data_IF_259777755176
#
_entry.id   IF_259777755176
#
_cell.length_a   1.000
_cell.length_b   1.000
_cell.length_c   1.000
_cell.angle_alpha   90.00
_cell.angle_beta   90.00
_cell.angle_gamma   90.00
#
_symmetry.space_group_name_H-M   'P 1'
#
loop_
_entity.id
_entity.type
_entity.pdbx_description
1 polymer ?
#
# COMPACT_ATOMS: atom_id res chain seq x y z
N UNK A 1 64.07 -16.42 -40.64
CA UNK A 1 63.07 -15.03 -41.07
C UNK A 1 61.09 -15.64 -41.47
N UNK A 2 60.36 -14.77 -41.40
CA UNK A 2 59.41 -15.22 -41.37
C UNK A 2 58.42 -16.46 -40.56
N UNK A 3 57.56 -16.31 -39.57
CA UNK A 3 56.39 -15.01 -39.46
C UNK A 3 54.80 -16.17 -39.77
N UNK A 4 54.12 -15.55 -38.23
CA UNK A 4 53.02 -16.04 -38.10
C UNK A 4 52.02 -16.61 -38.91
N UNK A 5 51.23 -17.40 -38.37
CA UNK A 5 49.29 -17.61 -38.74
C UNK A 5 48.81 -17.82 -36.91
N UNK A 6 48.37 -17.02 -35.84
CA UNK A 6 47.61 -17.07 -35.28
C UNK A 6 46.42 -17.06 -35.84
N UNK A 7 44.93 -17.87 -35.71
CA UNK A 7 43.97 -17.89 -36.21
C UNK A 7 43.13 -17.31 -35.15
N UNK A 8 42.80 -15.63 -34.77
CA UNK A 8 41.67 -15.44 -34.47
C UNK A 8 40.65 -15.30 -35.13
N UNK A 9 39.56 -16.77 -34.74
CA UNK A 9 38.07 -16.09 -35.09
C UNK A 9 37.52 -15.18 -34.31
N UNK A 10 36.58 -14.52 -35.12
CA UNK A 10 35.91 -12.97 -34.86
C UNK A 10 35.82 -13.92 -33.31
N UNK A 11 36.16 -12.35 -32.58
CA UNK A 11 35.09 -11.97 -31.13
C UNK A 11 33.51 -11.85 -31.54
N UNK A 12 32.52 -12.36 -30.73
CA UNK A 12 31.56 -12.93 -30.54
C UNK A 12 31.03 -10.91 -30.45
N UNK A 13 30.43 -10.36 -30.60
CA UNK A 13 30.05 -8.60 -30.15
C UNK A 13 29.56 -8.58 -29.17
N UNK A 14 30.71 -7.69 -28.48
CA UNK A 14 30.71 -7.31 -27.04
C UNK A 14 29.12 -6.96 -26.60
N UNK A 15 28.13 -7.82 -26.32
CA UNK A 15 26.90 -6.94 -25.64
C UNK A 15 26.37 -6.40 -24.71
N UNK A 16 26.26 -5.25 -24.76
CA UNK A 16 26.46 -4.31 -24.01
C UNK A 16 25.36 -4.81 -22.51
N UNK A 17 25.42 -4.75 -21.63
CA UNK A 17 24.50 -4.87 -20.49
C UNK A 17 23.69 -4.15 -19.85
N UNK A 18 22.37 -4.60 -20.28
CA UNK A 18 20.88 -4.44 -20.25
C UNK A 18 20.60 -3.83 -18.70
N UNK A 19 19.49 -2.76 -18.56
CA UNK A 19 19.36 -2.37 -17.56
C UNK A 19 17.76 -2.40 -17.45
N UNK A 20 16.95 -2.97 -16.50
CA UNK A 20 15.55 -2.79 -16.78
C UNK A 20 14.98 -2.43 -15.60
N UNK A 21 14.03 -2.00 -15.67
CA UNK A 21 13.16 -1.26 -14.52
C UNK A 21 11.63 -2.02 -14.63
N UNK A 22 11.64 -3.14 -13.35
CA UNK A 22 10.06 -3.57 -12.88
C UNK A 22 8.84 -2.67 -12.30
N UNK A 23 8.10 -1.85 -12.32
CA UNK A 23 7.14 -0.94 -12.48
C UNK A 23 5.88 -1.72 -12.59
N UNK A 24 4.73 -1.34 -11.31
CA UNK A 24 3.42 -1.59 -11.33
C UNK A 24 3.15 -1.24 -10.10
N UNK A 25 1.18 -1.36 -10.27
CA UNK A 25 0.74 -1.21 -8.88
C UNK A 25 1.28 -2.49 -7.56
N UNK A 26 0.59 -2.28 -6.51
CA UNK A 26 0.91 -2.52 -5.23
C UNK A 26 -0.01 -3.61 -5.55
N UNK A 27 0.82 -5.17 -5.13
CA UNK A 27 -0.19 -6.37 -5.36
C UNK A 27 0.21 -7.24 -7.09
N UNK A 28 0.14 -6.72 -7.77
CA UNK A 28 0.29 -6.99 -9.43
C UNK A 28 1.19 -7.86 -9.48
N UNK A 29 1.57 -8.14 -8.39
CA UNK A 29 2.58 -9.74 -8.60
C UNK A 29 3.91 -9.42 -9.36
N UNK A 30 4.24 -8.11 -9.02
CA UNK A 30 5.64 -7.74 -9.33
C UNK A 30 6.72 -8.43 -8.54
N UNK A 31 6.58 -8.30 -7.60
CA UNK A 31 7.62 -9.08 -6.39
C UNK A 31 7.77 -10.76 -7.20
N UNK A 32 6.77 -10.98 -7.37
CA UNK A 32 6.72 -12.88 -8.17
C UNK A 32 7.44 -12.88 -8.89
N UNK A 33 7.24 -11.50 -10.30
CA UNK A 33 7.86 -11.78 -11.32
C UNK A 33 9.42 -11.45 -11.08
N UNK A 34 9.68 -10.50 -10.43
CA UNK A 34 11.13 -10.52 -9.99
C UNK A 34 11.90 -11.58 -9.72
N UNK A 35 11.40 -12.14 -8.68
CA UNK A 35 11.75 -13.94 -8.53
C UNK A 35 11.79 -14.97 -9.58
N UNK A 36 10.94 -14.76 -10.40
CA UNK A 36 11.01 -15.73 -11.28
C UNK A 36 12.24 -15.20 -12.74
N UNK A 37 12.33 -13.80 -12.34
CA UNK A 37 13.52 -13.70 -13.28
C UNK A 37 15.24 -14.13 -12.80
N UNK A 38 15.43 -13.41 -11.05
CA UNK A 38 16.66 -13.25 -10.58
C UNK A 38 16.88 -14.76 -9.96
N UNK A 39 15.59 -15.02 -9.19
CA UNK A 39 16.21 -16.91 -8.64
C UNK A 39 16.99 -16.14 -7.19
N UNK A 40 17.79 -16.95 -6.96
CA UNK A 40 18.88 -16.60 -5.82
C UNK A 40 19.55 -15.07 -6.12
N UNK A 41 19.98 -14.52 -7.21
CA UNK A 41 20.62 -13.68 -7.66
C UNK A 41 20.19 -12.29 -7.23
N UNK A 42 20.19 -11.46 -6.08
CA UNK A 42 18.87 -10.69 -5.86
C UNK A 42 19.92 -10.13 -4.15
N UNK A 43 19.64 -8.75 -4.74
CA UNK A 43 20.51 -8.01 -3.29
C UNK A 43 19.12 -6.93 -3.30
N UNK A 44 18.85 -6.64 -1.71
CA UNK A 44 18.16 -5.87 -0.90
C UNK A 44 19.05 -4.56 -0.41
N UNK A 45 18.88 -3.46 -0.83
CA UNK A 45 19.51 -2.01 -0.08
C UNK A 45 17.90 -1.17 -0.17
N UNK A 46 18.33 -0.11 0.60
CA UNK A 46 18.18 1.47 0.60
C UNK A 46 17.69 2.22 -0.75
N UNK A 47 16.87 2.86 -1.21
CA UNK A 47 17.18 3.57 -1.61
C UNK A 47 18.10 5.16 -1.48
N UNK A 48 18.96 5.58 -1.82
CA UNK A 48 20.00 6.97 -1.31
C UNK A 48 19.56 7.62 -1.03
N UNK A 49 19.21 8.03 0.23
CA UNK A 49 18.52 9.49 1.59
C UNK A 49 17.34 8.82 1.78
N UNK A 50 16.77 8.36 1.51
CA UNK A 50 15.30 7.29 1.88
C UNK A 50 15.16 5.80 2.90
N UNK A 51 14.06 5.51 3.74
CA UNK A 51 13.79 4.43 4.10
C UNK A 51 12.92 3.08 2.92
N UNK A 52 13.13 3.75 1.80
CA UNK A 52 12.57 3.17 0.59
C UNK A 52 13.23 1.90 0.29
N UNK A 53 12.44 0.65 0.38
CA UNK A 53 13.50 -0.62 -0.05
C UNK A 53 13.75 -0.51 -1.44
N UNK A 54 14.84 -0.76 -1.86
CA UNK A 54 15.45 -1.02 -2.98
C UNK A 54 16.23 -2.23 -3.56
N UNK A 55 15.55 -3.52 -4.27
CA UNK A 55 15.68 -4.61 -4.51
C UNK A 55 16.44 -4.77 -6.32
N UNK A 56 17.43 -5.12 -6.33
CA UNK A 56 17.84 -5.90 -7.39
C UNK A 56 18.34 -6.91 -7.54
N UNK A 57 18.50 -7.28 -8.87
CA UNK A 57 18.65 -8.55 -9.11
C UNK A 57 19.78 -8.78 -10.82
N UNK A 58 20.25 -9.69 -10.42
CA UNK A 58 21.00 -9.92 -12.38
C UNK A 58 20.18 -11.43 -12.56
N UNK A 59 20.05 -11.39 -14.21
CA UNK A 59 20.12 -12.82 -14.79
C UNK A 59 20.31 -12.68 -16.07
N UNK A 60 20.51 -13.50 -17.30
CA UNK A 60 21.15 -13.65 -18.59
C UNK A 60 19.71 -14.20 -19.01
N UNK A 61 19.70 -13.50 -20.52
CA UNK A 61 19.05 -13.65 -21.63
C UNK A 61 19.87 -13.91 -22.63
N UNK A 62 20.26 -15.23 -23.50
CA UNK A 62 20.60 -15.47 -24.70
C UNK A 62 22.28 -14.70 -24.79
N UNK A 63 22.68 -15.20 -23.32
CA UNK A 63 24.23 -14.89 -23.56
C UNK A 63 24.48 -12.94 -23.27
N UNK A 64 23.61 -12.43 -22.79
CA UNK A 64 23.50 -11.10 -22.38
C UNK A 64 23.17 -11.08 -20.92
N UNK A 65 23.91 -10.48 -20.06
CA UNK A 65 23.82 -9.93 -18.83
C UNK A 65 22.71 -8.13 -18.36
N UNK A 66 21.77 -8.96 -17.81
CA UNK A 66 20.28 -8.17 -17.24
C UNK A 66 20.61 -7.75 -16.08
N UNK A 67 20.64 -6.63 -15.62
CA UNK A 67 20.01 -6.06 -14.31
C UNK A 67 19.15 -5.39 -14.25
N UNK A 68 18.02 -6.18 -13.34
CA UNK A 68 16.79 -5.98 -12.71
C UNK A 68 16.58 -4.99 -11.34
N UNK A 69 15.47 -4.05 -11.45
CA UNK A 69 15.30 -3.15 -10.55
C UNK A 69 13.71 -2.64 -9.99
N UNK A 70 14.20 -3.45 -9.20
CA UNK A 70 12.22 -3.90 -8.84
C UNK A 70 12.02 -2.51 -8.16
N UNK A 71 10.84 -1.57 -8.70
CA UNK A 71 10.77 0.09 -8.69
C UNK A 71 9.11 -0.44 -7.11
N UNK A 72 9.10 0.40 -5.95
CA UNK A 72 8.03 0.30 -5.62
C UNK A 72 6.89 0.33 -6.06
N UNK A 73 6.05 -0.52 -5.61
CA UNK A 73 4.15 -0.48 -6.29
C UNK A 73 3.64 0.65 -5.95
N UNK A 74 3.16 1.27 -7.00
CA UNK A 74 2.91 2.83 -7.01
C UNK A 74 1.38 2.44 -7.99
N UNK A 75 0.70 4.00 -7.79
CA UNK A 75 -0.83 3.62 -8.01
C UNK A 75 -0.80 4.67 -9.15
N UNK A 76 -0.27 6.09 -9.19
CA UNK A 76 0.18 7.05 -9.96
C UNK A 76 1.29 7.84 -9.62
N UNK A 77 2.04 9.05 -10.29
CA UNK A 77 2.74 9.48 -9.92
C UNK A 77 2.38 10.97 -9.78
N UNK A 78 1.21 11.08 -9.04
CA UNK A 78 0.35 12.21 -8.14
C UNK A 78 0.18 12.45 -7.24
N UNK A 79 0.36 11.25 -6.34
CA UNK A 79 0.84 12.01 -5.11
C UNK A 79 1.69 12.24 -4.41
N UNK A 80 2.63 12.17 -3.15
CA UNK A 80 3.76 12.71 -2.63
C UNK A 80 4.37 11.75 -1.66
N UNK A 81 3.99 10.54 -1.87
CA UNK A 81 4.49 9.27 -1.06
C UNK A 81 5.76 9.21 -1.66
N UNK A 82 7.00 8.98 -0.81
CA UNK A 82 8.45 8.41 -0.81
C UNK A 82 8.50 7.45 -2.15
N UNK A 83 7.63 6.54 -1.95
CA UNK A 83 7.42 5.55 -3.28
C UNK A 83 7.13 6.09 -4.59
N UNK A 84 6.40 6.62 -4.59
CA UNK A 84 6.13 7.31 -6.12
C UNK A 84 7.34 8.33 -6.33
N UNK A 85 7.84 9.23 -5.25
CA UNK A 85 8.98 10.37 -5.78
C UNK A 85 9.77 9.24 -6.21
N UNK A 86 10.77 7.88 -5.06
CA UNK A 86 11.48 7.13 -5.55
C UNK A 86 11.81 6.82 -7.20
N UNK A 87 10.16 6.15 -7.45
CA UNK A 87 9.88 5.41 -8.73
C UNK A 87 10.05 6.53 -10.13
N UNK A 88 9.01 7.78 -9.71
CA UNK A 88 9.31 8.39 -10.78
C UNK A 88 10.80 9.38 -10.98
N UNK A 89 11.82 9.63 -10.02
CA UNK A 89 12.85 9.83 -10.10
C UNK A 89 13.91 9.28 -10.54
N UNK A 90 13.74 7.98 -10.72
CA UNK A 90 14.49 6.69 -11.26
C UNK A 90 14.22 6.60 -12.80
N UNK A 91 12.86 6.56 -12.94
CA UNK A 91 12.58 6.65 -14.54
C UNK A 91 12.76 7.71 -15.11
N UNK A 92 12.80 9.02 -14.70
CA UNK A 92 13.10 10.10 -15.13
C UNK A 92 14.36 10.16 -15.33
N UNK A 93 15.85 9.51 -14.26
CA UNK A 93 16.92 9.50 -14.41
C UNK A 93 17.42 8.44 -15.98
N UNK A 94 16.79 7.81 -16.52
CA UNK A 94 17.42 6.92 -18.01
C UNK A 94 17.84 5.68 -17.25
N UNK A 95 18.09 5.55 -15.99
CA UNK A 95 19.30 4.31 -15.49
C UNK A 95 18.74 3.27 -16.26
N UNK A 96 17.86 2.95 -16.29
CA UNK A 96 16.70 1.86 -17.14
C UNK A 96 16.73 1.94 -18.30
N UNK A 97 17.21 1.18 -19.25
CA UNK A 97 16.99 0.56 -21.09
C UNK A 97 15.64 0.57 -21.42
N UNK A 98 14.87 -0.43 -20.12
CA UNK A 98 13.60 -0.46 -20.81
C UNK A 98 12.78 -0.64 -19.56
N UNK A 99 11.38 -0.59 -19.24
CA UNK A 99 10.36 -0.38 -18.35
C UNK A 99 9.63 -1.84 -18.57
N UNK A 100 9.35 -2.69 -17.61
CA UNK A 100 8.72 -3.97 -17.83
C UNK A 100 7.63 -3.79 -16.34
N UNK A 101 5.90 -3.03 -16.98
CA UNK A 101 5.12 -2.47 -16.96
C UNK A 101 4.26 -4.40 -16.62
N UNK A 102 3.89 -4.35 -15.24
CA UNK A 102 3.10 -5.61 -14.81
C UNK A 102 1.76 -5.06 -13.84
N UNK A 103 1.06 -5.92 -14.40
CA UNK A 103 -0.47 -5.34 -14.66
C UNK A 103 -1.43 -6.37 -14.50
N UNK A 104 -1.87 -6.55 -13.58
CA UNK A 104 -2.97 -7.54 -12.94
C UNK A 104 -4.15 -7.80 -14.06
N UNK A 105 -4.29 -9.06 -14.81
CA UNK A 105 -5.13 -8.55 -15.76
C UNK A 105 -7.20 -8.88 -15.08
N UNK A 106 -6.41 -9.60 -13.71
CA UNK A 106 -7.92 -9.30 -13.23
C UNK A 106 -8.52 -7.95 -12.63
N UNK A 107 -7.74 -7.04 -12.76
CA UNK A 107 -7.94 -5.44 -12.36
C UNK A 107 -7.46 -4.74 -13.41
N UNK A 108 -7.50 -4.66 -14.62
CA UNK A 108 -6.99 -4.15 -15.72
C UNK A 108 -7.29 -2.54 -15.67
N UNK A 109 -8.18 -2.09 -15.71
CA UNK A 109 -8.63 -0.80 -15.88
C UNK A 109 -7.71 -0.40 -15.05
N UNK A 110 -7.62 -0.62 -13.43
CA UNK A 110 -7.10 0.47 -12.45
C UNK A 110 -5.84 0.52 -12.65
N UNK A 111 -5.17 -0.95 -13.29
CA UNK A 111 -3.82 -0.75 -13.82
C UNK A 111 -3.04 -0.18 -15.16
N UNK A 112 -3.87 0.30 -15.94
CA UNK A 112 -3.95 1.39 -17.51
C UNK A 112 -3.36 2.26 -17.11
N UNK A 113 -4.32 3.14 -15.54
CA UNK A 113 -4.02 4.29 -15.46
C UNK A 113 -2.47 4.28 -14.73
N UNK A 114 -1.79 3.82 -14.51
CA UNK A 114 -0.08 3.95 -14.23
C UNK A 114 0.76 3.74 -15.57
N UNK A 115 0.29 2.62 -16.10
CA UNK A 115 0.68 2.39 -17.97
C UNK A 115 0.79 3.94 -18.55
N UNK A 116 -0.98 4.77 -18.37
CA UNK A 116 -0.84 5.96 -19.75
C UNK A 116 0.55 7.06 -19.02
N UNK A 117 1.09 6.83 -17.68
CA UNK A 117 1.20 7.95 -17.09
C UNK A 117 3.05 7.55 -17.51
N UNK A 118 3.39 5.79 -17.91
CA UNK A 118 4.15 5.67 -18.12
C UNK A 118 4.64 5.89 -19.57
N UNK A 119 3.99 5.45 -20.54
CA UNK A 119 3.87 6.11 -21.75
C UNK A 119 3.76 7.33 -21.94
N UNK A 120 3.43 8.79 -20.85
CA UNK A 120 3.33 9.84 -21.10
C UNK A 120 4.97 10.13 -20.98
N UNK A 121 5.69 9.57 -19.86
CA UNK A 121 7.13 9.88 -19.67
C UNK A 121 7.90 9.14 -20.31
N UNK A 122 7.34 8.49 -22.28
CA UNK A 122 8.46 8.07 -23.30
C UNK A 122 9.27 6.47 -22.52
N UNK A 123 8.87 6.11 -21.63
CA UNK A 123 9.96 5.27 -21.55
C UNK A 123 9.80 3.88 -22.34
N UNK A 124 10.84 3.18 -23.03
CA UNK A 124 10.60 2.36 -23.85
C UNK A 124 9.94 0.87 -22.85
N UNK A 125 8.39 0.71 -23.10
CA UNK A 125 7.45 -0.05 -22.09
C UNK A 125 7.57 -1.16 -22.78
N UNK A 126 7.70 -2.83 -21.80
CA UNK A 126 6.84 -3.84 -22.32
C UNK A 126 6.26 -4.41 -21.31
N UNK A 127 4.75 -4.89 -21.46
CA UNK A 127 3.73 -5.09 -21.11
C UNK A 127 3.74 -6.37 -20.52
N UNK A 128 3.92 -6.75 -19.19
CA UNK A 128 3.54 -8.44 -18.60
C UNK A 128 2.23 -8.15 -18.02
N UNK A 129 1.30 -8.54 -18.64
CA UNK A 129 -0.35 -9.10 -18.26
C UNK A 129 -0.04 -9.90 -17.75
N UNK A 130 -0.29 -9.70 -16.30
CA UNK A 130 0.14 -11.01 -15.27
C UNK A 130 -0.90 -11.53 -14.72
N UNK A 131 -1.12 -12.51 -14.16
CA UNK A 131 -2.43 -12.95 -13.68
C UNK A 131 -3.41 -13.56 -14.26
N UNK A 132 -2.59 -14.12 -15.41
CA UNK A 132 -4.01 -14.70 -16.09
C UNK A 132 -4.84 -15.46 -16.15
N UNK A 133 -4.16 -16.62 -14.83
CA UNK A 133 -5.00 -17.79 -14.44
C UNK A 133 -6.07 -17.09 -13.51
N UNK A 134 -5.41 -15.92 -12.79
CA UNK A 134 -6.77 -15.54 -11.94
C UNK A 134 -8.17 -14.73 -12.94
N UNK A 135 -7.60 -13.92 -13.85
CA UNK A 135 -8.54 -14.02 -14.96
C UNK A 135 -9.37 -14.68 -16.00
N UNK A 136 -8.91 -15.67 -16.22
CA UNK A 136 -9.09 -16.68 -16.55
C UNK A 136 -10.46 -17.57 -15.38
N UNK A 137 -9.77 -17.62 -14.48
CA UNK A 137 -11.15 -18.21 -13.30
C UNK A 137 -11.91 -17.61 -12.98
N UNK A 138 -11.98 -15.75 -13.58
CA UNK A 138 -13.08 -14.91 -13.31
C UNK A 138 -13.70 -14.81 -14.61
N UNK A 139 -13.27 -15.73 -15.61
CA UNK A 139 -14.25 -15.48 -17.04
C UNK A 139 -14.27 -14.22 -17.69
N UNK A 140 -12.79 -13.89 -16.99
CA UNK A 140 -12.75 -12.52 -17.75
C UNK A 140 -11.50 -12.57 -19.11
N UNK A 141 -12.11 -12.45 -20.05
CA UNK A 141 -11.76 -12.19 -21.69
C UNK A 141 -10.59 -11.26 -22.27
N UNK A 142 -10.01 -10.73 -22.49
CA UNK A 142 -8.55 -10.08 -22.47
C UNK A 142 -8.00 -9.57 -23.86
N UNK A 143 -8.25 -9.12 -25.25
CA UNK A 143 -7.67 -9.26 -26.31
C UNK A 143 -6.43 -8.52 -26.01
N UNK A 144 -5.34 -9.42 -26.16
CA UNK A 144 -3.97 -8.96 -25.93
C UNK A 144 -3.56 -8.28 -27.08
N UNK A 145 -3.79 -8.59 -28.83
CA UNK A 145 -3.22 -8.07 -29.77
C UNK A 145 -3.95 -6.59 -29.87
N UNK A 146 -4.94 -6.54 -29.80
CA UNK A 146 -5.82 -5.28 -29.59
C UNK A 146 -5.27 -4.80 -28.57
N UNK A 147 -5.21 -4.77 -27.25
CA UNK A 147 -4.10 -3.86 -26.75
C UNK A 147 -2.81 -3.67 -26.71
N UNK A 148 -2.49 -4.39 -27.41
CA UNK A 148 -1.00 -4.08 -27.51
C UNK A 148 -0.76 -2.88 -29.04
N UNK A 149 -1.61 -3.37 -29.68
CA UNK A 149 -1.77 -2.10 -30.88
C UNK A 149 -2.01 -0.83 -30.16
N UNK A 150 -3.30 -0.58 -29.42
CA UNK A 150 -3.78 0.57 -28.83
C UNK A 150 -2.34 1.18 -27.86
N UNK A 151 -1.63 0.76 -27.32
CA UNK A 151 -0.41 0.96 -26.21
C UNK A 151 0.30 1.51 -27.44
N UNK A 152 0.78 0.89 -28.63
CA UNK A 152 1.77 0.27 -28.95
C UNK A 152 3.31 0.22 -29.01
N UNK A 153 3.09 -1.14 -27.90
CA UNK A 153 4.05 -1.45 -26.79
C UNK A 153 3.31 -3.24 -26.96
N UNK A 154 5.06 -4.18 -26.47
CA UNK A 154 4.45 -5.58 -25.92
C UNK A 154 3.46 -5.94 -25.36
N UNK A 155 2.43 -6.35 -25.72
CA UNK A 155 1.60 -7.41 -24.02
C UNK A 155 2.62 -8.72 -24.26
N UNK A 156 2.60 -9.21 -23.32
CA UNK A 156 2.68 -10.62 -23.08
C UNK A 156 2.31 -11.21 -21.83
N UNK A 157 1.10 -12.04 -22.39
CA UNK A 157 0.28 -12.66 -20.99
C UNK A 157 1.29 -13.35 -19.68
N UNK A 158 1.30 -13.50 -18.96
CA UNK A 158 2.40 -14.07 -17.74
C UNK A 158 1.47 -14.74 -16.51
N UNK A 159 1.97 -15.52 -16.04
CA UNK A 159 1.78 -16.26 -14.78
C UNK A 159 2.76 -16.19 -14.04
N UNK A 160 3.39 -15.34 -13.31
CA UNK A 160 4.40 -14.74 -12.65
C UNK A 160 5.25 -16.03 -11.52
N UNK A 161 3.91 -16.66 -11.14
CA UNK A 161 3.90 -17.85 -9.91
C UNK A 161 4.60 -19.15 -11.02
N UNK A 162 3.93 -19.47 -12.16
CA UNK A 162 3.96 -20.73 -12.92
C UNK A 162 5.61 -20.71 -13.49
N UNK A 163 5.96 -19.32 -14.02
CA UNK A 163 6.77 -18.70 -14.97
C UNK A 163 6.13 -18.82 -16.63
N UNK A 164 4.59 -19.31 -16.48
CA UNK A 164 4.28 -19.19 -17.93
C UNK A 164 4.46 -17.90 -18.47
N UNK A 165 4.46 -17.49 -19.92
CA UNK A 165 4.98 -16.32 -20.55
C UNK A 165 6.25 -15.80 -20.11
N UNK A 166 7.19 -16.21 -19.08
CA UNK A 166 8.20 -14.97 -19.18
C UNK A 166 9.22 -15.74 -19.97
N UNK A 167 9.31 -16.74 -21.03
CA UNK A 167 10.29 -16.63 -22.24
C UNK A 167 10.15 -15.82 -22.84
N UNK A 168 8.78 -15.95 -23.88
CA UNK A 168 8.29 -14.47 -24.43
C UNK A 168 8.77 -13.39 -24.05
N UNK A 169 8.51 -12.80 -23.11
CA UNK A 169 8.52 -11.76 -22.16
C UNK A 169 9.90 -11.34 -22.17
N UNK A 170 11.03 -11.91 -22.00
CA UNK A 170 12.19 -11.70 -22.31
C UNK A 170 12.72 -12.06 -23.87
N UNK A 171 12.21 -12.38 -24.17
CA UNK A 171 12.11 -12.00 -26.04
C UNK A 171 12.08 -10.66 -26.65
N UNK A 172 10.89 -10.25 -26.54
CA UNK A 172 9.95 -8.88 -26.30
C UNK A 172 11.19 -7.97 -25.52
N UNK A 173 11.46 -8.27 -24.89
CA UNK A 173 12.40 -7.00 -23.24
C UNK A 173 13.48 -6.82 -24.53
N UNK A 174 14.10 -7.91 -25.35
CA UNK A 174 15.61 -7.90 -25.83
C UNK A 174 15.13 -7.25 -27.33
N UNK A 175 13.69 -7.15 -27.75
CA UNK A 175 13.35 -6.76 -29.39
C UNK A 175 13.27 -5.22 -29.38
N UNK A 176 12.89 -5.02 -27.64
CA UNK A 176 12.36 -3.30 -27.64
C UNK A 176 13.92 -2.94 -27.54
N UNK A 177 14.79 -3.56 -26.47
CA UNK A 177 16.22 -3.18 -26.10
C UNK A 177 17.14 -2.66 -27.55
N UNK A 178 16.65 -3.62 -28.14
CA UNK A 178 17.59 -3.55 -29.81
C UNK A 178 16.95 -2.70 -30.83
N UNK A 179 15.74 -2.32 -30.29
CA UNK A 179 15.39 -1.20 -31.57
C UNK A 179 14.43 -2.03 -32.30
N UNK A 180 14.39 -3.35 -32.15
CA UNK A 180 13.53 -4.17 -33.53
C UNK A 180 12.11 -3.85 -33.72
N UNK A 181 10.99 -3.61 -31.91
CA UNK A 181 9.91 -2.81 -31.53
C UNK A 181 10.18 -2.27 -31.13
N UNK A 182 8.28 -1.35 -31.25
CA UNK A 182 8.82 0.08 -30.43
C UNK A 182 8.08 -0.27 -29.20
N UNK A 183 8.89 0.87 -28.27
CA UNK A 183 7.79 0.53 -27.07
C UNK A 183 7.26 1.46 -26.13
N UNK A 184 6.07 1.62 -27.27
CA UNK A 184 4.83 2.76 -26.67
C UNK A 184 5.25 3.74 -27.37
N UNK A 185 3.82 4.83 -27.78
CA UNK A 185 3.83 5.99 -28.11
C UNK A 185 3.23 6.78 -26.86
N UNK A 186 3.48 8.12 -26.45
CA UNK A 186 2.78 9.04 -26.04
C UNK A 186 1.54 9.24 -26.37
N UNK A 187 0.21 8.96 -25.50
CA UNK A 187 -0.95 9.55 -25.88
C UNK A 187 -1.73 10.70 -25.85
N UNK A 188 -2.09 10.98 -27.14
CA UNK A 188 -2.62 12.06 -27.09
C UNK A 188 -3.69 12.59 -25.95
N UNK A 189 -3.04 13.45 -25.15
CA UNK A 189 -4.21 14.55 -24.19
C UNK A 189 -5.34 15.26 -24.75
N UNK A 190 -5.96 16.02 -24.22
CA UNK A 190 -6.68 16.87 -24.53
C UNK A 190 -6.42 17.93 -25.73
N UNK A 191 -6.63 18.64 -27.21
CA UNK A 191 -6.18 19.44 -27.50
C UNK A 191 -5.81 20.40 -27.26
N UNK A 192 -6.40 21.17 -26.34
CA UNK A 192 -5.95 22.48 -25.43
C UNK A 192 -4.69 22.40 -24.61
N UNK A 193 -4.41 20.78 -23.93
CA UNK A 193 -3.40 20.62 -23.31
C UNK A 193 -2.30 20.22 -24.43
N UNK A 194 -2.53 19.81 -25.45
CA UNK A 194 -1.29 19.61 -26.60
C UNK A 194 -1.41 20.92 -26.83
N UNK A 195 -1.68 21.93 -26.96
CA UNK A 195 -1.33 23.00 -27.49
C UNK A 195 -0.74 23.86 -27.02
N UNK A 196 -1.17 23.88 -25.65
CA UNK A 196 0.25 24.37 -24.26
C UNK A 196 1.14 23.59 -24.18
N UNK A 197 1.31 22.19 -24.45
CA UNK A 197 2.79 21.38 -24.64
C UNK A 197 3.32 21.96 -25.64
N UNK A 198 2.90 22.49 -27.09
CA UNK A 198 3.62 22.75 -28.02
C UNK A 198 4.17 24.25 -28.13
N UNK A 199 3.20 24.70 -27.26
CA UNK A 199 4.06 26.28 -26.35
C UNK A 199 4.76 26.42 -25.89
N UNK A 200 5.22 25.37 -24.89
CA UNK A 200 6.04 25.87 -23.62
C UNK A 200 7.20 24.73 -24.07
N UNK A 201 6.97 23.74 -24.50
CA UNK A 201 8.27 23.11 -24.77
C UNK A 201 9.40 24.07 -25.34
N UNK A 202 9.32 24.79 -26.31
CA UNK A 202 10.24 25.15 -27.03
C UNK A 202 11.01 26.65 -25.64
N UNK A 203 10.46 26.74 -24.96
CA UNK A 203 10.60 27.86 -23.91
C UNK A 203 11.33 27.02 -22.58
N UNK A 204 10.91 25.54 -22.74
CA UNK A 204 11.91 24.20 -21.99
C UNK A 204 13.18 23.85 -22.87
N UNK A 205 13.35 24.25 -23.40
CA UNK A 205 14.83 23.57 -24.22
C UNK A 205 15.79 23.04 -23.50
N UNK A 206 16.20 24.22 -22.05
CA UNK A 206 17.11 23.75 -21.54
C UNK A 206 16.87 22.35 -20.46
N UNK A 207 15.53 21.61 -20.40
CA UNK A 207 15.10 20.51 -19.93
C UNK A 207 16.11 19.54 -20.93
N UNK A 208 16.36 18.21 -20.31
CA UNK A 208 16.62 17.04 -21.08
C UNK A 208 15.66 16.37 -21.64
N UNK A 209 15.96 16.13 -23.03
CA UNK A 209 14.98 16.18 -24.16
C UNK A 209 13.92 14.71 -24.09
N UNK A 210 14.62 13.73 -23.33
CA UNK A 210 13.56 12.92 -23.31
C UNK A 210 12.50 12.79 -22.12
N UNK A 211 12.51 13.98 -21.50
CA UNK A 211 11.80 13.93 -20.02
C UNK A 211 11.03 15.63 -20.15
N UNK A 212 11.59 16.02 -21.34
CA UNK A 212 10.77 17.74 -21.61
C UNK A 212 9.33 17.29 -21.86
N UNK A 213 8.34 16.60 -22.21
CA UNK A 213 6.76 16.52 -22.98
C UNK A 213 6.45 16.31 -20.96
N UNK A 214 7.22 15.18 -20.81
CA UNK A 214 6.50 15.10 -19.54
C UNK A 214 6.23 16.33 -18.24
N UNK A 215 7.46 16.81 -18.15
CA UNK A 215 8.00 17.90 -17.39
C UNK A 215 7.34 18.96 -17.77
N UNK A 216 6.64 19.42 -19.01
CA UNK A 216 5.93 20.32 -19.18
C UNK A 216 4.83 19.94 -18.90
N UNK A 217 4.48 18.80 -19.19
CA UNK A 217 2.72 18.40 -18.34
C UNK A 217 2.43 18.89 -16.77
N UNK A 218 3.41 18.25 -16.37
CA UNK A 218 3.43 18.12 -14.94
C UNK A 218 3.69 19.89 -14.63
N UNK A 219 3.69 20.77 -15.05
CA UNK A 219 4.36 22.01 -14.98
C UNK A 219 2.56 22.58 -14.64
N UNK A 220 2.11 22.44 -16.18
CA UNK A 220 1.21 22.51 -16.25
C UNK A 220 -0.14 22.11 -15.40
N UNK A 221 0.22 21.01 -15.08
CA UNK A 221 -0.57 20.45 -13.50
C UNK A 221 -0.60 21.11 -12.72
N UNK A 222 0.75 20.64 -11.79
CA UNK A 222 0.95 21.35 -10.12
C UNK A 222 0.65 23.42 -10.73
N UNK A 223 0.79 23.97 -11.63
CA UNK A 223 1.03 25.38 -11.77
C UNK A 223 1.91 25.54 -10.67
N UNK A 224 2.69 24.79 -9.42
CA UNK A 224 3.69 25.17 -8.69
C UNK A 224 4.58 24.79 -8.97
N UNK A 225 5.89 25.24 -9.53
CA UNK A 225 7.22 24.83 -10.39
C UNK A 225 8.10 25.80 -9.01
N UNK A 226 8.99 25.01 -8.77
CA UNK A 226 9.70 25.99 -8.06
C UNK A 226 10.25 27.27 -8.25
N UNK A 227 10.65 28.38 -6.92
CA UNK A 227 10.98 30.01 -6.95
C UNK A 227 12.32 30.33 -8.23
N UNK A 228 12.40 28.91 -9.15
CA UNK A 228 13.73 29.56 -10.32
C UNK A 228 12.82 29.32 -11.68
N UNK A 229 12.07 29.57 -11.98
CA UNK A 229 11.62 29.69 -13.60
C UNK A 229 11.54 30.78 -14.22
N UNK A 230 11.84 31.10 -15.32
CA UNK A 230 11.97 32.47 -16.15
C UNK A 230 10.52 32.96 -15.77
N UNK A 231 10.62 33.91 -15.89
CA UNK A 231 9.15 35.10 -15.67
C UNK A 231 8.35 34.90 -17.10
N UNK A 232 8.67 34.51 -18.03
CA UNK A 232 8.81 34.45 -19.61
C UNK A 232 7.89 32.96 -19.27
N UNK A 233 8.24 32.06 -18.84
CA UNK A 233 7.28 30.66 -18.85
C UNK A 233 6.18 30.89 -17.90
N UNK A 234 6.52 31.25 -16.79
CA UNK A 234 5.88 31.72 -15.61
C UNK A 234 3.86 32.47 -16.42
N UNK A 235 4.45 33.19 -17.49
CA UNK A 235 3.75 34.24 -17.64
C UNK A 235 2.90 33.34 -18.71
N UNK A 236 3.15 32.61 -19.75
CA UNK A 236 2.59 31.44 -20.59
C UNK A 236 1.86 30.72 -19.41
N UNK A 237 2.60 30.02 -18.29
CA UNK A 237 1.82 28.75 -18.23
C UNK A 237 0.35 29.20 -17.81
N UNK A 238 0.83 30.84 -16.70
CA UNK A 238 -0.64 31.21 -16.36
C UNK A 238 -1.86 31.16 -17.29
N UNK A 239 -1.44 31.64 -18.27
CA UNK A 239 -2.50 31.69 -19.86
C UNK A 239 -2.58 30.89 -20.24
N UNK A 240 -2.24 29.54 -20.43
CA UNK A 240 -2.64 28.57 -20.99
C UNK A 240 -3.43 27.58 -19.82
N UNK A 241 -3.37 27.43 -18.31
CA UNK A 241 -3.70 27.15 -17.24
C UNK A 241 -5.14 28.16 -17.28
N UNK A 242 -5.26 29.28 -17.34
CA UNK A 242 -6.40 30.24 -17.90
C UNK A 242 -7.12 29.95 -18.79
N UNK A 243 -6.46 29.50 -20.08
CA UNK A 243 -7.28 29.49 -21.20
C UNK A 243 -7.75 27.63 -21.11
N UNK A 244 -7.24 26.40 -20.25
CA UNK A 244 -7.78 25.60 -20.32
C UNK A 244 -8.88 25.95 -19.26
N UNK A 245 -8.92 26.17 -18.07
CA UNK A 245 -10.25 26.25 -17.65
C UNK A 245 -11.52 26.95 -18.05
N UNK A 246 -10.96 28.18 -18.68
CA UNK A 246 -12.16 28.50 -19.97
C UNK A 246 -12.51 27.67 -20.94
N UNK A 247 -11.97 27.11 -21.58
CA UNK A 247 -12.29 26.03 -22.77
C UNK A 247 -12.98 24.48 -22.14
N UNK A 248 -12.38 23.94 -21.05
CA UNK A 248 -13.17 23.09 -20.76
C UNK A 248 -14.06 23.09 -19.78
N UNK A 249 -14.17 24.23 -19.07
CA UNK A 249 -14.18 24.45 -17.78
C UNK A 249 -14.37 24.05 -16.03
N UNK A 250 -13.11 23.36 -16.21
CA UNK A 250 -12.41 22.92 -15.05
C UNK A 250 -10.55 22.92 -15.05
N UNK A 251 -10.29 23.33 -13.92
CA UNK A 251 -8.94 22.99 -13.70
C UNK A 251 -8.09 22.15 -14.73
N UNK A 252 -7.03 22.75 -14.82
CA UNK A 252 -6.07 22.01 -15.63
C UNK A 252 -5.40 20.71 -14.86
N UNK A 253 -5.14 20.54 -14.01
CA UNK A 253 -4.91 19.25 -13.14
C UNK A 253 -5.91 18.34 -13.22
N UNK A 254 -7.63 18.67 -12.74
CA UNK A 254 -8.59 18.15 -12.91
C UNK A 254 -9.05 17.60 -14.32
N UNK A 255 -8.82 18.11 -15.81
CA UNK A 255 -8.59 17.89 -16.74
C UNK A 255 -7.74 16.69 -17.66
N UNK A 256 -6.45 17.29 -16.86
CA UNK A 256 -5.41 15.92 -17.52
C UNK A 256 -5.64 14.62 -16.48
N UNK A 257 -6.20 14.72 -15.16
CA UNK A 257 -6.56 13.74 -14.49
C UNK A 257 -7.82 12.74 -15.38
N UNK A 258 -8.85 13.58 -15.70
CA UNK A 258 -10.15 12.97 -16.05
C UNK A 258 -9.30 12.53 -17.86
N UNK A 259 -8.79 12.86 -18.46
CA UNK A 259 -8.19 12.95 -19.84
C UNK A 259 -7.35 11.26 -19.43
N UNK A 260 -6.82 10.91 -18.82
CA UNK A 260 -5.71 9.64 -18.25
C UNK A 260 -6.80 8.70 -17.67
N UNK A 261 -7.59 9.10 -17.42
CA UNK A 261 -8.65 8.03 -16.46
C UNK A 261 -9.61 7.43 -17.64
N UNK A 262 -9.84 8.76 -18.30
CA UNK A 262 -10.72 8.18 -20.14
C UNK A 262 -9.69 7.56 -20.89
N UNK A 263 -9.08 7.08 -21.00
CA UNK A 263 -8.00 6.84 -21.65
C UNK A 263 -7.42 5.45 -21.12
N UNK A 264 -7.38 5.17 -19.78
CA UNK A 264 -7.41 3.92 -19.38
C UNK A 264 -8.51 3.20 -19.08
N UNK A 265 -10.04 3.78 -19.17
CA UNK A 265 -11.41 3.72 -18.87
C UNK A 265 -11.76 3.22 -20.56
N UNK A 266 -11.61 3.54 -21.38
CA UNK A 266 -11.50 3.76 -22.76
C UNK A 266 -11.13 2.10 -23.11
N UNK A 267 -9.79 2.24 -23.02
CA UNK A 267 -8.87 1.23 -23.63
C UNK A 267 -9.01 -0.40 -22.62
N UNK A 268 -9.35 -0.23 -21.68
CA UNK A 268 -9.92 -1.19 -20.66
C UNK A 268 -11.41 -1.76 -21.20
N UNK A 269 -11.84 -1.12 -21.51
CA UNK A 269 -13.66 -1.41 -22.09
C UNK A 269 -13.37 -1.91 -23.55
N UNK A 270 -12.39 -1.05 -24.43
CA UNK A 270 -12.28 -2.11 -25.78
C UNK A 270 -11.77 -3.37 -25.37
N UNK A 271 -10.86 -3.81 -24.94
CA UNK A 271 -9.93 -4.96 -24.74
C UNK A 271 -10.36 -6.26 -24.24
N UNK A 272 -11.92 -5.72 -23.65
CA UNK A 272 -12.27 -6.86 -22.42
C UNK A 272 -13.86 -7.10 -23.29
N UNK A 273 -12.93 -8.73 -23.63
CA UNK A 273 -14.30 -8.90 -24.81
C UNK A 273 -15.62 -9.25 -24.47
N UNK A 274 -15.15 -10.16 -23.11
CA UNK A 274 -16.21 -10.81 -22.05
C UNK A 274 -15.68 -10.14 -20.21
N UNK A 275 -16.95 -9.76 -19.74
CA UNK A 275 -16.81 -9.54 -18.73
C UNK A 275 -17.76 -10.47 -18.27
N UNK A 276 -17.38 -11.73 -18.34
CA UNK A 276 -17.50 -13.07 -17.00
C UNK A 276 -18.44 -12.18 -16.38
N UNK A 277 -20.07 -13.20 -16.52
CA UNK A 277 -20.73 -12.49 -15.35
C UNK A 277 -19.89 -13.54 -14.11
N UNK A 278 -19.39 -13.06 -13.40
CA UNK A 278 -18.19 -13.60 -12.42
C UNK A 278 -19.29 -13.90 -11.61
N UNK A 279 -20.07 -14.96 -11.58
CA UNK A 279 -21.12 -15.90 -10.62
C UNK A 279 -20.91 -15.36 -9.41
N UNK A 280 -21.95 -14.69 -8.96
CA UNK A 280 -21.32 -13.77 -7.42
C UNK A 280 -20.63 -14.61 -6.86
N UNK A 281 -19.51 -14.84 -6.58
CA UNK A 281 -18.48 -15.61 -5.65
C UNK A 281 -19.51 -14.98 -4.46
N UNK A 282 -19.30 -16.86 -3.92
CA UNK A 282 -19.70 -17.21 -2.21
C UNK A 282 -19.38 -15.74 -1.35
N UNK A 283 -17.89 -15.11 -2.12
CA UNK A 283 -17.54 -13.52 -1.39
C UNK A 283 -18.22 -12.43 -1.56
N UNK A 284 -18.90 -12.26 -3.14
CA UNK A 284 -19.46 -11.31 -3.25
C UNK A 284 -21.13 -11.17 -2.56
N UNK A 285 -21.59 -12.35 -2.26
CA UNK A 285 -22.73 -12.06 -1.31
C UNK A 285 -22.27 -12.14 -0.03
N UNK A 286 -21.85 -12.67 0.95
CA UNK A 286 -21.33 -11.79 2.01
C UNK A 286 -20.54 -10.51 1.86
N UNK A 287 -20.44 -10.10 0.78
CA UNK A 287 -19.82 -8.88 0.64
C UNK A 287 -21.41 -7.86 0.61
N UNK A 288 -22.56 -8.37 -0.20
CA UNK A 288 -23.21 -7.55 0.14
C UNK A 288 -24.42 -7.24 1.04
N UNK A 289 -23.86 -8.23 2.05
CA UNK A 289 -24.43 -8.17 3.33
C UNK A 289 -23.82 -7.41 4.35
N UNK A 290 -22.46 -7.96 4.12
CA UNK A 290 -21.78 -7.01 4.98
C UNK A 290 -21.06 -5.43 4.76
N UNK A 291 -21.77 -4.97 3.87
CA UNK A 291 -21.11 -3.65 2.80
C UNK A 291 -22.48 -3.26 2.81
N UNK A 292 -23.72 -3.92 2.89
CA UNK A 292 -25.01 -2.86 2.70
C UNK A 292 -25.02 -1.91 3.42
N UNK A 293 -25.77 -0.46 3.09
CA UNK A 293 -26.04 0.04 3.56
C UNK A 293 -26.74 0.38 4.74
N UNK A 294 -27.65 -0.63 5.09
CA UNK A 294 -28.29 -1.02 6.20
C UNK A 294 -28.00 -1.90 6.93
N UNK A 295 -27.14 -3.38 6.52
CA UNK A 295 -26.92 -4.07 7.23
C UNK A 295 -25.26 -4.20 8.04
N UNK A 296 -24.32 -3.60 7.03
CA UNK A 296 -23.06 -3.51 7.39
C UNK A 296 -22.60 -3.06 8.87
N UNK A 297 -23.66 -1.79 9.52
CA UNK A 297 -23.81 -1.60 10.94
C UNK A 297 -24.38 -2.59 12.65
N UNK A 298 -25.25 -2.99 11.42
CA UNK A 298 -25.77 -4.58 12.34
C UNK A 298 -24.92 -5.93 12.30
N UNK A 299 -24.32 -5.73 11.48
CA UNK A 299 -23.08 -6.50 11.23
C UNK A 299 -21.82 -6.57 11.72
N UNK A 300 -21.65 -5.59 11.35
CA UNK A 300 -20.26 -5.17 12.43
C UNK A 300 -20.31 -4.96 13.72
N UNK A 301 -21.85 -4.53 14.26
CA UNK A 301 -21.72 -4.20 15.97
C UNK A 301 -22.04 -5.98 16.43
N UNK A 302 -22.53 -7.28 15.75
CA UNK A 302 -22.85 -8.38 15.87
C UNK A 302 -21.48 -8.63 15.92
N UNK A 303 -20.17 -8.96 15.19
CA UNK A 303 -19.13 -9.25 15.18
C UNK A 303 -18.12 -8.89 16.32
N UNK A 304 -18.66 -7.16 16.69
CA UNK A 304 -17.81 -7.02 17.59
C UNK A 304 -18.26 -7.48 19.04
N UNK A 305 -19.79 -7.63 19.14
CA UNK A 305 -20.78 -8.42 20.43
C UNK A 305 -19.91 -9.90 20.80
N UNK A 306 -19.37 -10.35 19.19
CA UNK A 306 -18.83 -12.08 19.12
C UNK A 306 -17.33 -12.37 19.91
N UNK A 307 -16.30 -11.06 19.03
CA UNK A 307 -15.35 -10.62 19.55
C UNK A 307 -15.15 -10.33 21.54
N UNK A 308 -16.23 -10.04 21.61
CA UNK A 308 -16.31 -9.67 23.00
C UNK A 308 -16.52 -10.73 24.15
N UNK A 309 -17.39 -11.31 23.75
CA UNK A 309 -18.31 -12.72 24.30
C UNK A 309 -17.21 -13.91 24.12
N UNK A 310 -16.38 -13.93 22.71
CA UNK A 310 -15.47 -15.10 22.11
C UNK A 310 -14.40 -14.79 23.66
N UNK A 311 -13.34 -13.00 23.84
CA UNK A 311 -12.99 -12.64 24.75
C UNK A 311 -13.09 -12.79 26.29
N UNK A 312 -14.14 -12.49 26.36
CA UNK A 312 -14.72 -12.79 28.00
C UNK A 312 -15.01 -13.85 28.55
N UNK A 313 -15.26 -14.70 27.58
CA UNK A 313 -15.94 -16.10 27.87
C UNK A 313 -14.66 -17.10 27.77
N UNK A 314 -13.76 -17.08 26.98
CA UNK A 314 -12.37 -17.77 26.75
C UNK A 314 -11.61 -17.46 27.70
N UNK A 315 -11.07 -16.29 27.51
CA UNK A 315 -10.23 -15.33 28.49
C UNK A 315 -10.24 -15.40 29.99
N UNK A 316 -11.77 -15.00 30.31
CA UNK A 316 -11.79 -15.62 31.53
C UNK A 316 -11.40 -16.78 32.29
N UNK A 317 -12.18 -18.24 31.77
CA UNK A 317 -11.87 -18.96 31.78
C UNK A 317 -11.06 -19.63 32.52
N UNK A 318 -9.63 -18.84 32.20
CA UNK A 318 -8.11 -19.22 32.20
C UNK A 318 -7.72 -18.22 33.46
N UNK A 319 -8.62 -16.99 34.00
CA UNK A 319 -8.11 -15.76 34.71
C UNK A 319 -8.15 -17.03 36.33
N UNK A 320 -8.73 -17.47 36.85
CA UNK A 320 -8.67 -18.10 37.75
C UNK A 320 -6.91 -19.07 37.89
N UNK A 321 -6.81 -19.65 36.72
CA UNK A 321 -5.41 -20.39 36.46
C UNK A 321 -4.36 -19.38 36.29
N UNK A 322 -3.88 -18.25 35.87
CA UNK A 322 -2.92 -17.51 35.94
C UNK A 322 -2.97 -16.77 37.47
N UNK A 323 -4.52 -16.14 37.89
CA UNK A 323 -4.19 -15.85 39.44
C UNK A 323 -3.53 -16.59 40.08
N UNK A 324 -4.01 -17.94 40.10
CA UNK A 324 -3.65 -19.10 41.62
C UNK A 324 -1.80 -19.55 41.11
N UNK A 325 -1.68 -19.93 39.63
CA UNK A 325 -0.22 -19.32 39.34
C UNK A 325 0.66 -18.38 39.89
N UNK A 326 0.48 -16.82 39.80
CA UNK A 326 1.15 -15.89 39.86
C UNK A 326 1.32 -15.99 41.39
N UNK A 327 0.13 -16.23 42.26
CA UNK A 327 -0.30 -16.03 43.64
C UNK A 327 1.07 -17.21 44.27
N UNK A 328 1.07 -18.25 43.74
CA UNK A 328 1.48 -19.30 44.59
C UNK A 328 3.04 -19.00 44.02
N UNK A 329 3.71 -18.47 42.64
CA UNK A 329 5.22 -17.96 42.31
C UNK A 329 5.62 -16.99 43.26
N UNK A 330 4.53 -15.48 42.96
CA UNK A 330 5.09 -14.29 43.23
C UNK A 330 4.44 -13.57 44.60
N UNK A 331 3.50 -14.62 45.39
CA UNK A 331 3.43 -13.52 46.73
C UNK A 331 3.42 -14.74 47.69
N UNK A 332 2.85 -15.71 47.52
CA UNK A 332 3.27 -17.45 48.35
C UNK A 332 4.13 -17.50 48.51
N UNK A 333 4.79 -18.13 47.58
CA UNK A 333 5.98 -19.02 47.56
C UNK A 333 7.28 -18.08 47.42
N UNK A 334 6.95 -16.21 46.82
CA UNK A 334 7.97 -15.88 47.38
C UNK A 334 8.44 -15.16 48.62
N UNK A 335 7.42 -15.19 49.08
CA UNK A 335 6.74 -14.97 50.47
C UNK A 335 7.24 -15.95 51.63
N UNK A 336 7.46 -16.96 50.85
CA UNK A 336 7.59 -18.08 51.96
C UNK A 336 9.36 -18.28 51.85
N UNK A 337 9.84 -17.89 50.70
CA UNK A 337 11.51 -17.85 50.45
C UNK A 337 12.20 -16.70 51.20
N UNK A 338 11.15 -15.59 51.49
CA UNK A 338 11.91 -14.43 52.16
C UNK A 338 11.81 -14.56 53.74
N UNK A 339 10.60 -15.47 54.21
CA UNK A 339 10.70 -15.83 55.53
C UNK A 339 11.81 -17.04 55.69
N UNK A 340 12.25 -18.01 55.00
CA UNK A 340 13.30 -18.61 54.95
C UNK A 340 14.71 -18.33 55.42
N UNK A 341 14.42 -17.23 54.50
CA UNK A 341 16.08 -16.23 54.97
C UNK A 341 16.06 -15.12 55.90
N UNK A 342 14.72 -15.18 56.50
CA UNK A 342 14.52 -14.52 58.00
C UNK A 342 14.39 -13.39 57.87
N UNK A 343 13.49 -12.36 56.52
CA UNK A 343 13.76 -11.26 56.11
C UNK A 343 12.53 -10.64 57.14
N UNK A 344 12.80 -9.56 57.15
CA UNK A 344 11.93 -8.84 58.37
C UNK A 344 10.88 -8.78 57.44
N UNK A 345 9.75 -8.13 58.37
CA UNK A 345 8.27 -8.61 57.96
C UNK A 345 7.86 -7.70 57.14
N UNK A 346 8.16 -6.25 57.58
CA UNK A 346 7.52 -5.13 56.73
C UNK A 346 8.29 -5.42 55.11
N UNK A 347 9.12 -6.23 54.58
CA UNK A 347 9.87 -6.33 53.47
C UNK A 347 9.40 -7.60 52.72
N UNK A 348 8.88 -8.10 53.20
CA UNK A 348 7.65 -9.64 52.76
C UNK A 348 6.42 -8.27 52.44
N UNK A 349 5.88 -7.84 53.36
CA UNK A 349 4.52 -7.03 52.92
C UNK A 349 5.05 -6.34 51.91
N UNK A 350 5.84 -5.50 51.80
CA UNK A 350 5.99 -4.42 50.46
C UNK A 350 6.59 -5.47 49.05
N UNK A 351 7.60 -6.57 49.54
CA UNK A 351 7.90 -7.42 47.83
C UNK A 351 6.67 -8.20 47.43
N UNK A 352 6.18 -9.20 48.41
CA UNK A 352 5.53 -10.28 48.02
C UNK A 352 4.07 -9.90 48.09
N UNK A 353 3.20 -8.78 49.15
CA UNK A 353 2.47 -8.51 49.08
C UNK A 353 2.04 -7.48 48.29
N UNK A 354 3.01 -6.27 48.13
CA UNK A 354 3.03 -5.15 47.33
C UNK A 354 3.18 -5.56 45.70
N UNK A 355 4.65 -5.78 45.17
CA UNK A 355 4.72 -6.16 44.19
C UNK A 355 4.58 -7.40 43.28
N UNK A 356 4.70 -8.57 43.97
CA UNK A 356 4.00 -9.81 43.71
C UNK A 356 2.65 -9.65 43.57
N UNK A 357 1.67 -9.41 44.71
CA UNK A 357 0.24 -8.51 44.56
C UNK A 357 0.29 -8.04 42.72
N UNK A 358 0.56 -7.03 42.84
CA UNK A 358 0.52 -6.27 41.80
C UNK A 358 0.84 -7.11 40.22
N UNK A 359 2.10 -7.86 40.49
CA UNK A 359 2.13 -8.73 39.50
C UNK A 359 1.09 -9.59 39.50
N UNK A 360 0.62 -10.57 39.87
CA UNK A 360 -0.34 -11.45 39.78
C UNK A 360 -1.75 -10.48 39.17
N UNK A 361 -1.99 -9.39 39.64
CA UNK A 361 -3.10 -8.24 39.05
C UNK A 361 -2.95 -8.43 37.69
N UNK A 362 -1.53 -8.16 37.00
CA UNK A 362 -1.36 -8.06 35.67
C UNK A 362 -1.46 -9.50 35.01
N UNK A 363 -1.52 -10.23 35.58
CA UNK A 363 -0.67 -11.90 35.24
C UNK A 363 -2.42 -12.05 34.49
N UNK A 364 -3.36 -12.05 35.67
CA UNK A 364 -4.89 -12.07 34.64
C UNK A 364 -5.09 -11.41 33.85
N UNK A 365 -4.23 -10.21 33.48
CA UNK A 365 -5.08 -9.79 32.15
C UNK A 365 -4.56 -10.76 31.03
N UNK A 366 -3.49 -11.32 30.85
CA UNK A 366 -2.79 -11.98 29.99
C UNK A 366 -3.55 -13.15 29.10
N UNK A 367 -4.66 -13.70 30.02
CA UNK A 367 -5.56 -14.91 28.91
C UNK A 367 -6.18 -13.90 27.96
N UNK A 368 -6.88 -12.78 28.50
CA UNK A 368 -8.19 -12.10 28.02
C UNK A 368 -7.56 -11.32 27.03
N UNK A 369 -6.36 -10.44 27.08
CA UNK A 369 -5.78 -10.01 25.79
C UNK A 369 -5.33 -11.15 24.47
N UNK A 370 -4.79 -12.23 25.49
CA UNK A 370 -4.26 -13.22 24.07
C UNK A 370 -5.12 -13.91 23.43
N UNK A 371 -7.03 -14.23 24.16
CA UNK A 371 -8.17 -14.13 23.25
C UNK A 371 -8.27 -13.33 22.16
N UNK A 372 -8.32 -11.77 22.79
CA UNK A 372 -8.56 -10.63 22.03
C UNK A 372 -7.84 -10.39 20.95
N UNK A 373 -6.24 -11.19 20.77
CA UNK A 373 -5.11 -11.13 19.65
C UNK A 373 -5.64 -11.96 18.79
N UNK A 374 -5.71 -12.95 19.17
CA UNK A 374 -6.15 -14.50 18.94
C UNK A 374 -7.91 -13.96 17.53
N UNK A 375 -8.58 -13.59 18.33
CA UNK A 375 -9.89 -13.06 17.24
C UNK A 375 -9.58 -11.76 16.52
N UNK A 376 -8.68 -10.92 16.91
CA UNK A 376 -8.28 -10.23 15.95
C UNK A 376 -7.49 -10.62 14.91
N UNK A 377 -6.73 -11.47 14.76
CA UNK A 377 -5.60 -12.11 14.53
C UNK A 377 -7.09 -12.70 13.37
N UNK A 378 -7.77 -13.78 13.41
CA UNK A 378 -8.54 -14.40 12.42
C UNK A 378 -9.46 -12.77 11.70
N UNK A 379 -10.32 -11.56 12.48
CA UNK A 379 -10.35 -10.84 11.62
C UNK A 379 -9.54 -10.37 10.52
N UNK A 380 -8.42 -10.04 10.49
CA UNK A 380 -7.70 -9.48 10.13
C UNK A 380 -7.14 -10.39 8.77
N UNK A 381 -7.00 -11.81 8.99
CA UNK A 381 -6.70 -12.84 7.99
C UNK A 381 -8.34 -12.99 6.93
N UNK A 382 -9.49 -12.47 7.73
CA UNK A 382 -10.65 -12.88 6.88
C UNK A 382 -10.57 -12.17 5.97
N UNK A 383 -9.79 -10.73 6.15
CA UNK A 383 -10.19 -9.39 5.31
C UNK A 383 -11.50 -8.87 5.47
N UNK A 384 -11.59 -9.18 6.98
CA UNK A 384 -13.02 -8.24 7.35
C UNK A 384 -12.74 -6.96 7.84
N UNK A 385 -11.46 -6.80 8.10
CA UNK A 385 -11.44 -5.18 8.95
C UNK A 385 -10.87 -3.90 8.01
N UNK A 386 -10.73 -4.58 6.35
CA UNK A 386 -10.47 -3.87 5.39
C UNK A 386 -12.06 -2.94 4.78
N UNK A 387 -12.84 -4.32 5.27
CA UNK A 387 -14.46 -4.17 4.76
C UNK A 387 -15.25 -3.06 5.51
N UNK A 388 -14.73 -3.65 6.87
CA UNK A 388 -15.63 -2.97 8.49
C UNK A 388 -15.12 -1.20 8.62
N UNK A 389 -14.40 -1.00 7.69
CA UNK A 389 -13.46 0.35 7.50
C UNK A 389 -13.92 1.18 6.71
N UNK A 390 -14.59 0.55 5.44
CA UNK A 390 -15.36 1.30 4.01
C UNK A 390 -16.73 1.42 5.10
N UNK A 391 -17.35 0.19 5.54
CA UNK A 391 -19.04 1.09 6.52
C UNK A 391 -18.66 2.32 7.22
N UNK A 392 -18.00 2.26 8.19
CA UNK A 392 -17.32 3.36 9.00
C UNK A 392 -16.95 4.42 8.68
N UNK A 393 -16.49 4.42 7.21
CA UNK A 393 -16.26 5.69 6.50
C UNK A 393 -16.89 6.66 6.35
N UNK A 394 -18.41 6.62 6.27
CA UNK A 394 -19.08 7.71 5.99
C UNK A 394 -19.20 8.97 7.26
N UNK A 395 -19.28 7.83 8.74
CA UNK A 395 -19.13 8.47 9.90
C UNK A 395 -17.77 9.35 10.19
N UNK A 396 -16.95 8.47 10.18
CA UNK A 396 -15.44 8.90 10.03
C UNK A 396 -15.24 10.32 9.41
N UNK A 397 -15.27 10.32 8.18
CA UNK A 397 -15.33 11.14 7.48
C UNK A 397 -16.11 12.50 7.68
N UNK A 398 -16.62 12.74 8.83
CA UNK A 398 -17.63 13.83 9.41
C UNK A 398 -16.63 14.39 10.56
N UNK A 399 -16.16 13.26 11.19
CA UNK A 399 -14.99 13.84 11.90
C UNK A 399 -13.54 14.31 11.64
N UNK A 400 -13.40 14.25 9.63
CA UNK A 400 -12.11 14.37 9.75
C UNK A 400 -11.11 13.06 9.41
N UNK A 401 -11.09 11.77 9.93
CA UNK A 401 -10.61 10.66 9.96
C UNK A 401 -11.23 9.77 8.42
N UNK A 402 -9.94 8.88 7.96
CA UNK A 402 -10.64 8.14 7.34
C UNK A 402 -10.93 6.66 8.16
N UNK A 403 -12.21 6.29 7.77
CA UNK A 403 -12.84 5.13 8.02
C UNK A 403 -11.64 3.62 8.60
N UNK A 404 -10.56 4.02 7.86
CA UNK A 404 -9.56 2.94 8.41
C UNK A 404 -8.86 3.52 9.77
N UNK A 405 -9.01 4.26 10.55
CA UNK A 405 -8.58 4.84 11.83
C UNK A 405 -9.76 4.62 12.93
N UNK A 406 -11.11 3.96 12.45
CA UNK A 406 -11.69 3.74 13.49
C UNK A 406 -11.54 2.33 14.07
N UNK A 407 -11.01 1.33 13.65
CA UNK A 407 -10.83 0.04 14.04
C UNK A 407 -9.45 -0.23 14.85
N UNK A 408 -8.43 0.65 15.38
CA UNK A 408 -7.96 1.21 16.31
C UNK A 408 -8.41 1.49 17.34
N UNK A 409 -9.33 2.48 16.78
CA UNK A 409 -10.54 3.16 18.05
C UNK A 409 -11.37 2.42 18.87
N UNK A 410 -11.99 1.09 18.32
CA UNK A 410 -12.75 0.40 18.78
C UNK A 410 -12.24 -0.80 19.70
N UNK A 411 -10.89 -1.00 19.14
CA UNK A 411 -9.71 -1.85 19.69
C UNK A 411 -9.53 -1.46 20.90
N UNK A 412 -9.24 0.19 21.54
CA UNK A 412 -9.13 0.93 21.94
C UNK A 412 -10.24 0.72 23.38
N UNK A 413 -11.67 0.78 23.02
CA UNK A 413 -12.18 0.14 23.83
C UNK A 413 -12.30 -0.78 24.85
N UNK A 414 -11.47 -1.99 24.38
CA UNK A 414 -11.39 -3.44 24.92
C UNK A 414 -9.95 -2.90 25.64
N UNK A 415 -9.17 -2.63 24.57
CA UNK A 415 -7.57 -2.45 25.45
C UNK A 415 -6.88 -1.26 24.80
N UNK A 416 -6.18 0.10 25.05
CA UNK A 416 -5.20 0.83 24.39
C UNK A 416 -4.19 0.79 23.56
N UNK A 417 -3.10 -0.77 24.37
CA UNK A 417 -2.05 -0.83 24.05
C UNK A 417 -2.62 -1.61 22.51
N UNK A 418 -3.26 -2.96 22.18
CA UNK A 418 -3.33 -3.33 21.32
C UNK A 418 -4.27 -1.98 19.83
N UNK A 419 -4.87 -1.79 20.54
CA UNK A 419 -5.63 -0.78 19.71
C UNK A 419 -4.00 0.44 18.81
N UNK A 420 -3.28 0.94 20.11
CA UNK A 420 -2.28 1.68 19.19
C UNK A 420 -1.25 0.80 18.76
N UNK A 421 -0.82 -0.13 18.43
CA UNK A 421 -0.08 -0.90 17.80
C UNK A 421 -1.00 -1.15 16.02
N UNK A 422 -2.05 -1.40 16.21
CA UNK A 422 -2.81 -1.56 15.48
C UNK A 422 -3.50 -0.62 14.07
N UNK A 423 -3.05 0.41 15.14
CA UNK A 423 -2.89 2.00 14.10
C UNK A 423 -1.37 2.08 12.75
N UNK A 424 -0.63 0.42 13.64
CA UNK A 424 0.52 0.41 12.03
C UNK A 424 -0.07 0.11 11.10
N UNK A 425 -1.49 -0.07 10.25
CA UNK A 425 -2.21 -0.08 9.47
C UNK A 425 -2.55 0.98 8.75
N UNK A 426 -2.55 2.23 9.20
CA UNK A 426 -2.19 3.76 8.79
C UNK A 426 -1.74 4.20 8.00
N UNK A 427 -1.97 4.38 6.66
CA UNK A 427 -0.68 4.52 5.60
C UNK A 427 -0.01 6.15 5.74
N UNK A 428 -0.58 6.83 6.23
CA UNK A 428 -0.82 8.51 6.31
C UNK A 428 -0.19 8.73 7.74
N UNK A 429 0.63 9.24 8.40
CA UNK A 429 1.51 9.68 9.28
C UNK A 429 0.88 10.89 10.16
N UNK A 430 -0.14 11.76 9.69
CA UNK A 430 -0.60 12.20 10.05
C UNK A 430 -2.06 11.66 11.18
N UNK A 431 -2.68 10.57 10.40
CA UNK A 431 -3.68 9.85 10.24
C UNK A 431 -3.24 9.02 11.63
N UNK A 432 -2.24 8.04 11.65
CA UNK A 432 -1.54 7.67 12.83
C UNK A 432 -1.83 8.11 14.11
N UNK A 433 -1.21 9.47 14.10
CA UNK A 433 -0.39 9.97 15.47
C UNK A 433 -1.86 10.61 15.67
N UNK A 434 -2.81 11.07 15.12
CA UNK A 434 -4.11 11.57 15.18
C UNK A 434 -4.91 10.54 16.10
N UNK A 435 -4.69 9.14 15.67
CA UNK A 435 -5.79 8.05 16.09
C UNK A 435 -5.30 7.79 17.26
N UNK A 436 -3.65 7.69 17.41
CA UNK A 436 -2.93 7.25 18.75
C UNK A 436 -3.31 8.21 19.46
N UNK A 437 -2.93 9.65 18.94
CA UNK A 437 -3.52 10.35 20.80
C UNK A 437 -5.18 10.28 21.34
N UNK A 438 -5.96 9.88 20.14
CA UNK A 438 -7.13 10.20 20.35
C UNK A 438 -7.72 8.22 21.03
N UNK A 439 -6.36 7.29 21.07
CA UNK A 439 -7.05 6.03 21.83
C UNK A 439 -7.22 6.17 23.28
N UNK A 440 -6.36 6.41 24.34
CA UNK A 440 -6.29 6.98 25.68
C UNK A 440 -8.08 7.97 26.04
N UNK A 441 -8.33 8.59 24.88
CA UNK A 441 -10.09 8.76 25.48
C UNK A 441 -10.28 7.64 24.77
N UNK A 442 -10.62 6.64 24.48
CA UNK A 442 -11.55 5.55 24.55
C UNK A 442 -11.62 4.64 25.87
N UNK A 443 -12.70 4.81 26.84
CA UNK A 443 -12.84 4.42 28.10
C UNK A 443 -12.88 2.99 27.85
N UNK A 444 -11.85 2.55 28.78
CA UNK A 444 -12.15 1.12 28.56
C UNK A 444 -12.72 0.43 30.06
N UNK A 445 -13.50 -1.04 29.87
CA UNK A 445 -14.14 -1.37 31.07
C UNK A 445 -13.57 -1.53 32.04
N UNK A 446 -11.84 -2.08 32.31
CA UNK A 446 -11.15 -1.68 33.44
C UNK A 446 -10.66 -0.83 33.77
N UNK A 447 -10.91 0.70 33.74
CA UNK A 447 -11.21 2.00 34.15
C UNK A 447 -12.21 2.63 34.82
N UNK A 448 -13.27 1.84 34.90
CA UNK A 448 -14.25 1.95 35.87
C UNK A 448 -13.93 1.71 36.88
N UNK A 449 -13.50 0.62 37.37
CA UNK A 449 -12.83 0.53 38.99
C UNK A 449 -12.49 1.78 39.39
N UNK A 450 -10.93 2.55 38.98
CA UNK A 450 -10.61 3.41 39.14
C UNK A 450 -11.38 4.77 38.77
N UNK A 451 -12.14 4.71 38.15
CA UNK A 451 -13.36 6.04 37.89
C UNK A 451 -14.17 5.86 39.28
N UNK A 452 -14.87 4.80 39.56
CA UNK A 452 -15.38 4.80 40.70
C UNK A 452 -14.78 4.68 41.94
N UNK A 453 -14.11 4.70 42.20
CA UNK A 453 -12.61 5.00 43.25
C UNK A 453 -12.86 6.08 43.50
N UNK A 454 -12.54 6.83 42.56
CA UNK A 454 -12.31 8.64 42.87
C UNK A 454 -13.66 9.31 42.82
N UNK A 455 -14.56 8.70 41.72
CA UNK A 455 -15.83 9.43 42.09
C UNK A 455 -16.44 9.73 43.34
N UNK A 456 -16.21 8.05 44.10
CA UNK A 456 -16.41 7.76 45.17
C UNK A 456 -16.36 8.36 46.42
N UNK A 457 -14.71 9.21 46.54
CA UNK A 457 -13.94 9.58 47.11
C UNK A 457 -14.10 11.18 47.16
N UNK A 458 -14.00 11.66 45.87
CA UNK A 458 -14.38 13.06 45.70
C UNK A 458 -15.50 13.99 45.10
N UNK A 459 -16.58 12.87 44.93
CA UNK A 459 -17.94 12.83 44.45
C UNK A 459 -19.44 12.15 45.06
N UNK A 460 -18.83 12.58 46.27
CA UNK A 460 -20.27 11.50 46.95
C UNK A 460 -21.37 11.23 46.47
N UNK A 461 -22.29 12.55 46.18
CA UNK A 461 -23.93 12.70 45.57
C UNK A 461 -23.83 12.72 44.42
N UNK A 462 -22.91 12.83 43.16
CA UNK A 462 -22.50 13.06 41.66
C UNK A 462 -21.70 12.30 40.94
N UNK A 463 -20.91 10.91 41.92
CA UNK A 463 -20.73 10.85 40.92
C UNK A 463 -20.60 9.69 39.61
N UNK A 464 -21.79 9.21 40.18
CA UNK A 464 -22.02 8.38 38.58
C UNK A 464 -22.36 9.66 37.46
N UNK A 465 -22.72 11.18 37.58
CA UNK A 465 -22.93 11.94 36.73
C UNK A 465 -21.15 12.33 36.11
N UNK A 466 -20.49 12.07 36.98
CA UNK A 466 -18.66 12.92 36.17
C UNK A 466 -17.95 11.45 35.64
N UNK A 467 -18.49 10.23 35.83
CA UNK A 467 -18.50 8.91 35.13
C UNK A 467 -19.10 9.10 34.01
N UNK A 468 -20.31 9.03 34.14
CA UNK A 468 -21.28 9.23 32.71
C UNK A 468 -20.76 10.34 31.90
N UNK A 469 -20.15 11.41 32.24
CA UNK A 469 -20.31 12.50 31.26
C UNK A 469 -18.37 12.23 30.94
N UNK A 470 -17.74 11.63 31.63
CA UNK A 470 -16.63 10.99 31.09
C UNK A 470 -16.57 9.99 29.86
N UNK A 471 -17.46 9.26 29.86
CA UNK A 471 -17.84 8.10 28.74
C UNK A 471 -18.68 8.49 27.78
N UNK A 472 -19.20 9.72 28.32
CA UNK A 472 -19.91 10.29 26.96
C UNK A 472 -18.73 11.77 26.00
N UNK A 473 -18.38 11.97 26.72
CA UNK A 473 -17.10 12.84 26.05
C UNK A 473 -15.86 11.61 25.75
N UNK A 474 -15.54 10.57 25.84
CA UNK A 474 -14.35 10.14 25.71
C UNK A 474 -13.38 10.00 27.01
#
# INVERSE_FOLDING_TARGET
MAGCCDKGGPAAPNRAALTIAIAGNPNCGKSALFNAFTGIRQKTGNWPGVTVERKEGRFEIDGREVAVIDLPGIYSFDASSLDEQVSRDYLLSRDADLVVNVVDAANLERNLYLTVQLLEMGVPLVLALNMMDVARKRGIEIDVEELAQELGCPVVPVVAVSGEGTTELKARMLAVADGCEQGGFPLALDEVVEQAIQDLEPLLAELPAPNRRWLTLKLIESGDSGSELETAVREKLAHWRHQIAERAGEDADILIADTRYGHAHTLARRVLRNRGQASRTFSDRIDQIVLGKWTGVPVFLAIMYLMFLFTMNIGGAFIDFFDGAANALFVSGFGELLDAIGAPRWLRVFLADGIGGGVQIVATFIPIIGALYMFLSLLEDSGYMARAAFVMDRSMRAIGLPGKAFVPLIVGFGCNVPAIMATRTLENERERKLTILMNPFMSCGARLPVYALFAAAFFPDSGQNIVFALYLTG
#
